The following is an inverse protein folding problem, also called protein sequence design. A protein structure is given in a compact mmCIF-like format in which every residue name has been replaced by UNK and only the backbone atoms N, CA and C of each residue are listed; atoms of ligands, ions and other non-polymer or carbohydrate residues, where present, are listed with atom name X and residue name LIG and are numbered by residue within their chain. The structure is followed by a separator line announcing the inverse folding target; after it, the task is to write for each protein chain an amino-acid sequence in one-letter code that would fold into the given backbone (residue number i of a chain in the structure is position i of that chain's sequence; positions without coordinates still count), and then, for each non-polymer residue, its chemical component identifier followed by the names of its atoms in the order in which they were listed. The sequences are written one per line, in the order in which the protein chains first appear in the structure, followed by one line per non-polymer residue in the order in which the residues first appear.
data_IF_390220646671
#
_entry.id   IF_390220646671
#
_cell.length_a   1.000
_cell.length_b   1.000
_cell.length_c   1.000
_cell.angle_alpha   90.00
_cell.angle_beta   90.00
_cell.angle_gamma   90.00
#
_symmetry.space_group_name_H-M   'P 1'
#
loop_
_entity.id
_entity.type
_entity.pdbx_description
1 polymer ?
#
# COMPACT_ATOMS: atom_id res chain seq x y z
N UNK A 1 -6.21 10.51 -6.76
CA UNK A 1 -4.98 10.90 -5.62
C UNK A 1 -5.84 10.41 -4.52
N UNK A 2 -4.97 9.88 -3.83
CA UNK A 2 -5.35 8.83 -2.28
C UNK A 2 -4.24 9.83 -1.06
N UNK A 3 -4.85 9.60 0.28
CA UNK A 3 -3.69 9.98 1.03
C UNK A 3 -3.09 8.57 1.52
N UNK A 4 -1.82 8.17 1.61
CA UNK A 4 -0.68 7.25 1.74
C UNK A 4 -0.99 6.99 3.11
N UNK A 5 -0.86 8.17 4.22
CA UNK A 5 -1.28 7.66 5.12
C UNK A 5 -2.60 7.20 6.01
N UNK A 6 -3.82 7.23 4.97
CA UNK A 6 -5.22 6.88 5.18
C UNK A 6 -5.27 5.20 4.63
N UNK A 7 -4.31 4.72 4.04
CA UNK A 7 -4.59 3.58 3.59
C UNK A 7 -3.83 2.64 4.43
N UNK A 8 -3.91 1.25 3.92
CA UNK A 8 -3.05 -0.25 4.85
C UNK A 8 -1.45 0.36 5.36
N UNK A 9 -1.15 -0.04 6.18
CA UNK A 9 0.20 0.23 6.29
C UNK A 9 1.21 0.01 5.94
N UNK A 10 0.79 -1.65 5.07
CA UNK A 10 1.85 -2.11 4.05
C UNK A 10 1.69 -1.01 3.00
N UNK A 11 1.12 -0.19 2.32
CA UNK A 11 1.31 0.43 1.28
C UNK A 11 1.80 1.90 1.81
N UNK A 12 1.74 2.22 2.80
CA UNK A 12 2.42 3.41 2.98
C UNK A 12 3.98 3.01 3.23
N UNK A 13 4.71 1.86 3.23
CA UNK A 13 5.62 1.24 3.28
C UNK A 13 6.44 1.20 1.90
N UNK A 14 5.46 0.53 1.22
CA UNK A 14 5.41 0.09 -0.49
C UNK A 14 6.08 1.34 -0.79
N UNK A 15 5.09 1.95 -0.48
CA UNK A 15 4.71 2.87 -2.07
C UNK A 15 5.98 4.40 -1.81
N UNK A 16 6.33 4.48 -0.33
CA UNK A 16 7.84 5.23 0.05
C UNK A 16 9.03 4.38 -0.40
N UNK A 17 8.96 3.24 -1.03
CA UNK A 17 10.14 2.50 -1.46
C UNK A 17 10.02 2.84 -3.32
N UNK A 18 9.13 3.32 -3.94
CA UNK A 18 8.87 3.44 -5.43
C UNK A 18 9.50 4.49 -5.68
N UNK A 19 9.76 4.77 -7.01
CA UNK A 19 10.10 5.60 -7.82
C UNK A 19 8.71 5.81 -8.82
N UNK A 20 8.63 7.01 -8.95
CA UNK A 20 7.87 7.42 -10.09
C UNK A 20 8.02 6.73 -11.31
N UNK A 21 7.35 6.03 -11.90
CA UNK A 21 7.07 5.49 -13.29
C UNK A 21 7.35 3.50 -12.82
N UNK A 22 7.55 3.24 -11.46
CA UNK A 22 7.71 2.04 -11.40
C UNK A 22 6.42 1.37 -11.34
N UNK A 23 6.56 -0.09 -11.54
CA UNK A 23 5.25 -0.79 -11.26
C UNK A 23 6.23 -1.73 -10.25
N UNK A 24 5.78 -2.24 -9.24
CA UNK A 24 6.47 -3.25 -8.10
C UNK A 24 4.97 -3.99 -7.81
N UNK A 25 5.43 -5.17 -8.06
CA UNK A 25 4.53 -6.32 -6.95
C UNK A 25 4.52 -6.32 -5.62
N UNK A 26 4.21 -5.95 -4.66
CA UNK A 26 4.20 -5.92 -3.15
C UNK A 26 3.39 -6.91 -2.49
N UNK A 27 3.59 -7.82 -1.65
CA UNK A 27 3.60 -8.37 -0.57
C UNK A 27 2.96 -7.86 0.43
N UNK A 28 1.69 -8.28 1.21
CA UNK A 28 1.54 -7.38 2.79
C UNK A 28 1.18 -8.48 3.61
N UNK A 29 1.93 -8.33 4.58
CA UNK A 29 1.95 -9.76 5.51
C UNK A 29 0.32 -9.21 6.02
N UNK A 30 -0.30 -10.14 6.99
CA UNK A 30 -1.67 -9.68 7.64
C UNK A 30 -1.13 -8.38 8.78
N UNK A 31 -0.35 -8.16 9.35
CA UNK A 31 -0.27 -7.91 9.89
C UNK A 31 -0.12 -6.15 9.94
N UNK A 32 0.45 -5.98 8.67
CA UNK A 32 0.03 -4.63 7.61
C UNK A 32 -0.82 -4.43 6.88
N UNK A 33 -1.85 -5.21 7.17
CA UNK A 33 -3.27 -4.79 6.34
C UNK A 33 -4.46 -4.70 7.00
N UNK A 34 -5.53 -5.56 7.36
CA UNK A 34 -6.65 -5.38 8.22
C UNK A 34 -7.12 -6.22 9.09
N UNK A 35 -6.05 -7.15 9.55
CA UNK A 35 -5.93 -7.83 11.03
C UNK A 35 -7.42 -8.72 11.16
N UNK A 36 -7.15 -9.15 10.35
CA UNK A 36 -8.35 -9.95 10.64
C UNK A 36 -10.45 -9.19 10.81
N UNK A 37 -10.75 -7.84 10.49
CA UNK A 37 -11.35 -6.79 10.25
C UNK A 37 -12.49 -7.36 9.60
N UNK A 38 -13.64 -7.87 10.10
CA UNK A 38 -14.81 -8.24 9.56
C UNK A 38 -15.12 -7.42 8.72
N UNK A 39 -15.79 -8.32 7.11
CA UNK A 39 -15.89 -8.12 6.30
C UNK A 39 -14.77 -7.19 5.27
N UNK A 40 -13.59 -7.62 5.44
CA UNK A 40 -12.20 -7.38 4.65
C UNK A 40 -11.42 -7.98 4.16
N UNK A 41 -10.38 -8.18 3.35
CA UNK A 41 -9.67 -9.09 2.79
C UNK A 41 -8.93 -9.91 4.40
N UNK A 42 -8.83 -10.94 3.96
CA UNK A 42 -8.35 -12.15 5.30
C UNK A 42 -6.86 -12.54 4.57
N UNK A 43 -5.77 -12.43 4.73
CA UNK A 43 -4.33 -12.78 5.35
C UNK A 43 -3.51 -12.19 4.71
N UNK A 44 -2.56 -12.67 3.96
CA UNK A 44 -1.58 -12.04 2.86
C UNK A 44 -2.26 -11.17 1.56
N UNK A 45 -2.38 -9.73 1.71
CA UNK A 45 -2.43 -9.24 0.31
C UNK A 45 -1.46 -9.32 -0.76
N UNK A 46 -1.81 -9.15 -1.58
CA UNK A 46 -0.66 -9.09 -2.95
C UNK A 46 -1.17 -8.14 -3.96
N UNK A 47 -0.34 -7.12 -4.06
CA UNK A 47 -0.79 -5.92 -5.18
C UNK A 47 0.55 -5.70 -6.23
N UNK A 48 -0.08 -5.47 -7.44
CA UNK A 48 0.62 -4.99 -8.38
C UNK A 48 0.35 -3.51 -8.59
N UNK A 49 1.25 -2.21 -8.00
CA UNK A 49 1.40 -1.17 -7.86
C UNK A 49 2.12 -0.30 -9.08
N UNK A 50 1.41 0.91 -9.38
CA UNK A 50 2.18 1.23 -10.19
C UNK A 50 2.59 2.93 -10.24
N UNK A 51 3.61 3.44 -9.37
CA UNK A 51 3.22 4.75 -9.20
C UNK A 51 3.45 5.64 -10.25
N UNK A 52 2.36 6.46 -10.28
CA UNK A 52 2.38 7.66 -11.60
C UNK A 52 2.59 9.11 -11.13
N UNK A 53 2.83 9.37 -9.67
CA UNK A 53 3.02 10.80 -9.11
C UNK A 53 3.06 10.89 -7.58
N UNK A 54 3.84 11.03 -6.61
CA UNK A 54 3.03 11.70 -5.80
C UNK A 54 3.04 13.41 -5.39
N UNK A 55 2.85 13.91 -4.60
CA UNK A 55 2.89 15.34 -3.65
C UNK A 55 3.52 15.39 -2.00
N UNK A 56 4.63 15.66 -1.85
CA UNK A 56 4.96 15.54 -0.41
C UNK A 56 3.39 16.33 0.34
N UNK A 57 3.15 16.33 1.39
CA UNK A 57 2.23 16.67 2.19
C UNK A 57 2.85 18.03 2.94
N UNK A 58 1.80 19.05 2.67
CA UNK A 58 2.63 20.86 3.15
C UNK A 58 3.09 20.45 4.32
#
# INVERSE_FOLDING_TARGET
MFDASKVIPGWGEAIGLMTVGEVMRVWIPESLAYQGKVGMPVGMLIFDIELLAFTLAP
#
